data_IF_922665661785
#
_entry.id   IF_922665661785
#
_cell.length_a   1.000
_cell.length_b   1.000
_cell.length_c   1.000
_cell.angle_alpha   90.00
_cell.angle_beta   90.00
_cell.angle_gamma   90.00
#
_symmetry.space_group_name_H-M   'P 1'
#
loop_
_entity.id
_entity.type
_entity.pdbx_description
1 polymer ?
#
# COMPACT_ATOMS: atom_id res chain seq x y z
N UNK A 1 -16.06 11.53 -1.87
CA UNK A 1 -15.72 10.40 -1.47
C UNK A 1 -15.01 9.17 -2.47
N UNK A 2 -15.96 8.89 -3.48
CA UNK A 2 -15.79 7.68 -4.46
C UNK A 2 -14.74 7.78 -4.94
N UNK A 3 -14.39 9.18 -5.82
CA UNK A 3 -12.81 9.13 -6.27
C UNK A 3 -11.96 8.72 -5.34
N UNK A 4 -11.79 8.88 -4.15
CA UNK A 4 -10.46 8.91 -2.83
C UNK A 4 -10.30 7.72 -2.79
N UNK A 5 -11.70 6.67 -2.84
CA UNK A 5 -11.66 5.16 -2.40
C UNK A 5 -10.51 4.45 -3.81
N UNK A 6 -11.26 5.19 -4.80
CA UNK A 6 -10.42 4.71 -6.39
C UNK A 6 -9.36 4.88 -6.19
N UNK A 7 -8.55 5.84 -6.01
CA UNK A 7 -7.41 6.53 -5.67
C UNK A 7 -6.31 5.51 -4.91
N UNK A 8 -7.33 5.24 -3.95
CA UNK A 8 -6.31 4.61 -2.45
C UNK A 8 -6.67 3.16 -3.35
N UNK A 9 -7.82 2.49 -3.92
CA UNK A 9 -7.84 1.15 -4.30
C UNK A 9 -5.93 0.98 -5.55
N UNK A 10 -6.11 1.99 -6.33
CA UNK A 10 -5.04 1.82 -7.06
C UNK A 10 -3.93 2.11 -6.89
N UNK A 11 -3.46 2.72 -5.42
CA UNK A 11 -2.53 2.66 -4.99
C UNK A 11 -2.04 1.65 -4.08
N UNK A 12 -3.25 0.75 -3.39
CA UNK A 12 -2.80 -0.60 -2.62
C UNK A 12 -2.46 -1.47 -3.94
N UNK A 13 -3.32 -1.99 -4.82
CA UNK A 13 -3.20 -2.51 -6.38
C UNK A 13 -1.24 -2.38 -6.39
N UNK A 14 -0.87 -1.12 -6.79
CA UNK A 14 0.22 -0.70 -6.93
C UNK A 14 1.24 -1.25 -6.23
N UNK A 15 1.29 -1.24 -4.73
CA UNK A 15 2.27 -1.37 -3.59
C UNK A 15 2.25 -2.93 -3.73
N UNK A 16 1.15 -3.66 -3.44
CA UNK A 16 0.86 -4.88 -3.44
C UNK A 16 1.91 -5.62 -4.46
N UNK A 17 1.83 -5.36 -5.98
CA UNK A 17 2.43 -5.64 -6.73
C UNK A 17 4.28 -5.51 -6.72
N UNK A 18 4.28 -4.21 -6.49
CA UNK A 18 5.68 -3.87 -6.04
C UNK A 18 6.47 -4.82 -5.07
N UNK A 19 5.83 -5.22 -4.11
CA UNK A 19 6.42 -5.60 -3.24
C UNK A 19 6.51 -7.55 -3.27
N UNK A 20 5.89 -7.77 -4.69
CA UNK A 20 5.65 -9.40 -4.79
C UNK A 20 6.63 -9.36 -5.93
N UNK A 21 6.57 -8.37 -6.87
CA UNK A 21 7.96 -8.02 -7.99
C UNK A 21 9.46 -7.75 -7.52
N UNK A 22 9.15 -7.39 -6.21
CA UNK A 22 10.31 -6.94 -5.65
C UNK A 22 11.49 -8.36 -4.79
N UNK A 23 12.29 -8.71 -5.82
CA UNK A 23 13.49 -9.48 -5.28
C UNK A 23 14.07 -9.52 -4.76
N UNK A 24 14.58 -10.03 -3.58
CA UNK A 24 15.49 -9.80 -2.01
C UNK A 24 17.07 -9.79 -2.91
N UNK A 25 17.47 -9.35 -3.43
CA UNK A 25 19.16 -9.55 -3.27
C UNK A 25 19.77 -8.67 -2.04
N UNK A 26 19.56 -8.09 -1.51
CA UNK A 26 20.24 -6.96 -0.68
C UNK A 26 19.32 -6.70 0.47
N UNK A 27 20.04 -6.46 1.38
CA UNK A 27 19.49 -5.32 3.05
C UNK A 27 18.76 -4.32 2.37
N UNK A 28 19.11 -3.28 1.31
CA UNK A 28 18.61 -2.50 1.03
C UNK A 28 17.22 -2.80 0.39
N UNK A 29 17.00 -3.66 -0.67
CA UNK A 29 16.09 -4.44 -1.05
C UNK A 29 14.53 -5.39 -0.10
N UNK A 30 15.16 -5.29 1.26
CA UNK A 30 14.80 -6.04 2.54
C UNK A 30 14.01 -4.38 3.02
N UNK A 31 14.82 -3.31 3.16
CA UNK A 31 14.34 -2.23 3.64
C UNK A 31 13.41 -1.69 2.84
N UNK A 32 13.76 -1.49 1.46
CA UNK A 32 12.51 -1.39 0.52
C UNK A 32 11.41 -1.43 0.65
N UNK A 33 11.04 -3.14 0.49
CA UNK A 33 10.37 -4.30 0.82
C UNK A 33 9.49 -4.00 2.18
N UNK A 34 10.01 -3.58 3.59
CA UNK A 34 9.68 -2.91 4.73
C UNK A 34 8.50 -1.35 4.68
N UNK A 35 9.46 -0.56 3.64
CA UNK A 35 8.51 0.44 3.48
C UNK A 35 7.85 0.56 2.53
N UNK A 36 7.44 -0.45 1.85
CA UNK A 36 6.27 -0.46 1.02
C UNK A 36 4.54 -1.20 1.82
N UNK A 37 5.62 -1.84 2.28
CA UNK A 37 4.70 -3.01 3.88
C UNK A 37 3.74 -1.76 4.62
N UNK A 38 5.09 -0.57 5.12
CA UNK A 38 4.03 0.36 5.95
C UNK A 38 3.25 0.88 5.11
N UNK A 39 3.67 1.22 4.33
CA UNK A 39 2.84 2.33 3.47
C UNK A 39 1.46 1.76 3.07
N UNK A 40 1.14 0.31 2.64
CA UNK A 40 0.33 -0.39 2.16
C UNK A 40 -0.66 -0.54 3.54
N UNK A 41 -0.11 -0.76 4.61
CA UNK A 41 -0.58 -0.45 6.37
C UNK A 41 -1.61 0.97 6.00
N UNK A 42 -1.19 2.15 5.84
CA UNK A 42 -1.65 3.40 6.00
C UNK A 42 -2.51 3.39 4.93
N UNK A 43 -2.76 2.81 3.95
CA UNK A 43 -3.38 3.24 2.70
C UNK A 43 -4.64 2.27 3.14
N UNK A 44 -4.68 1.26 4.21
CA UNK A 44 -5.48 0.77 4.54
C UNK A 44 -6.49 0.77 5.64
N UNK A 45 -5.76 1.08 6.23
CA UNK A 45 -6.52 1.93 7.25
C UNK A 45 -7.15 3.81 7.33
N UNK A 46 -6.57 4.34 5.96
CA UNK A 46 -7.35 5.42 5.61
C UNK A 46 -8.37 4.70 4.90
N UNK A 47 -8.36 3.87 4.08
CA UNK A 47 -9.54 3.16 3.76
C UNK A 47 -10.60 3.18 4.56
N UNK A 48 -9.98 2.48 5.66
CA UNK A 48 -10.96 1.90 7.26
C UNK A 48 -11.66 3.27 7.32
N UNK A 49 -11.26 3.81 7.38
CA UNK A 49 -11.14 5.25 8.15
C UNK A 49 -12.44 5.74 7.30
N UNK A 50 -12.41 5.75 5.88
CA UNK A 50 -13.15 6.93 5.37
C UNK A 50 -14.05 5.77 4.68
N UNK A 51 -14.53 4.62 5.10
CA UNK A 51 -15.49 3.54 5.09
C UNK A 51 -16.60 3.39 6.03
N UNK A 52 -16.15 3.32 7.27
CA UNK A 52 -16.29 3.85 8.67
C UNK A 52 -16.99 4.95 9.17
N UNK A 53 -16.86 5.83 8.40
CA UNK A 53 -17.33 7.65 8.63
C UNK A 53 -18.64 7.58 7.68
N UNK A 54 -19.08 6.76 7.67
CA UNK A 54 -20.42 6.53 6.59
C UNK A 54 -21.71 5.92 6.81
#
# INVERSE_FOLDING_TARGET
MKRTLLALDKIQARLENELDTTAVHSERDVGYRAGISEALVQVMETKKSLTAGR
#
